data_IF_805482531639
#
_entry.id   IF_805482531639
#
_cell.length_a   1.000
_cell.length_b   1.000
_cell.length_c   1.000
_cell.angle_alpha   90.00
_cell.angle_beta   90.00
_cell.angle_gamma   90.00
#
_symmetry.space_group_name_H-M   'P 1'
#
loop_
_entity.id
_entity.type
_entity.pdbx_description
1 polymer ?
#
# COMPACT_ATOMS: atom_id res chain seq x y z
N UNK A 1 -6.96 12.92 4.96
CA UNK A 1 -6.40 12.23 6.20
C UNK A 1 -5.77 11.03 5.90
N UNK A 2 -6.14 10.25 5.09
CA UNK A 2 -5.53 9.01 5.39
C UNK A 2 -3.72 8.63 4.92
N UNK A 3 -3.92 9.55 3.39
CA UNK A 3 -2.95 9.83 2.16
C UNK A 3 -1.99 10.19 3.26
N UNK A 4 -2.24 11.31 4.12
CA UNK A 4 -0.91 11.99 5.23
C UNK A 4 -0.43 11.56 5.97
N UNK A 5 -0.88 10.03 6.75
CA UNK A 5 -0.70 9.15 7.32
C UNK A 5 -0.05 8.02 6.84
N UNK A 6 -0.15 7.60 5.58
CA UNK A 6 0.33 5.80 4.88
C UNK A 6 1.04 6.95 3.63
N UNK A 7 0.85 7.82 3.30
CA UNK A 7 1.29 8.43 2.38
C UNK A 7 1.14 6.92 0.75
N UNK A 8 0.34 6.53 1.11
CA UNK A 8 -0.43 5.66 0.20
C UNK A 8 -1.21 6.27 -1.05
N UNK A 9 -1.60 5.99 -2.52
CA UNK A 9 -1.84 6.44 -3.11
C UNK A 9 -2.79 4.92 -3.84
N UNK A 10 -4.08 4.67 -3.46
CA UNK A 10 -4.68 3.01 -3.80
C UNK A 10 -4.82 3.33 -5.52
N UNK A 11 -4.77 2.39 -6.04
CA UNK A 11 -5.17 2.10 -7.28
C UNK A 11 -6.78 1.64 -7.45
N UNK A 12 -8.20 2.19 -8.46
CA UNK A 12 -9.11 2.18 -7.67
C UNK A 12 -9.25 1.81 -9.34
N UNK A 13 -8.59 1.44 -10.12
CA UNK A 13 -8.72 1.43 -11.92
C UNK A 13 -9.11 -0.84 -11.66
N UNK A 14 -8.70 -1.45 -10.88
CA UNK A 14 -8.72 -2.83 -10.76
C UNK A 14 -9.19 -3.24 -9.49
N UNK A 15 -10.79 -3.55 -9.12
CA UNK A 15 -11.34 -3.87 -7.88
C UNK A 15 -11.04 -5.36 -7.99
N UNK A 16 -10.04 -6.33 -8.72
CA UNK A 16 -10.22 -7.77 -8.08
C UNK A 16 -9.11 -7.58 -7.16
N UNK A 17 -8.33 -6.81 -7.29
CA UNK A 17 -7.23 -6.50 -6.20
C UNK A 17 -6.84 -5.26 -5.20
N UNK A 18 -6.36 -5.49 -4.37
CA UNK A 18 -5.39 -4.17 -3.71
C UNK A 18 -4.20 -4.05 -4.14
N UNK A 19 -4.26 -3.02 -4.51
CA UNK A 19 -3.21 -2.62 -4.83
C UNK A 19 -3.16 -0.82 -5.04
N UNK A 20 -1.70 -0.32 -5.57
CA UNK A 20 -1.39 1.26 -5.41
C UNK A 20 0.26 1.47 -4.88
N UNK A 21 0.19 2.54 -4.85
CA UNK A 21 1.98 3.59 -4.59
C UNK A 21 2.37 4.05 -3.11
N UNK A 22 3.17 3.81 -2.76
CA UNK A 22 3.50 3.97 -1.40
C UNK A 22 4.64 5.02 -2.00
N UNK A 23 4.30 6.51 -1.48
CA UNK A 23 5.35 7.39 -1.98
C UNK A 23 5.85 8.03 -1.05
N UNK A 24 6.95 8.24 -1.09
CA UNK A 24 8.55 8.84 -0.22
C UNK A 24 8.69 10.09 -0.79
N UNK A 25 8.52 11.23 -0.33
CA UNK A 25 8.68 12.68 -0.40
C UNK A 25 10.04 12.80 -0.23
N UNK A 26 10.59 12.26 0.99
CA UNK A 26 12.38 12.93 1.40
C UNK A 26 13.34 11.78 0.80
N UNK A 27 13.11 10.71 0.25
CA UNK A 27 13.68 9.84 -0.70
C UNK A 27 13.41 9.56 -1.93
N UNK A 28 12.41 10.34 -2.15
CA UNK A 28 11.93 10.78 -3.82
C UNK A 28 11.34 9.33 -4.48
N UNK A 29 10.85 8.92 -3.46
CA UNK A 29 10.90 7.32 -4.32
C UNK A 29 9.08 6.77 -4.29
N UNK A 30 8.84 5.98 -4.73
CA UNK A 30 7.71 5.24 -5.34
C UNK A 30 7.96 3.82 -5.64
N UNK A 31 6.93 3.34 -4.78
CA UNK A 31 7.18 1.59 -4.54
C UNK A 31 5.98 1.32 -4.82
N UNK A 32 5.51 0.28 -5.93
CA UNK A 32 4.46 -0.13 -6.36
C UNK A 32 4.06 -1.62 -5.27
N UNK A 33 2.76 -1.71 -5.24
CA UNK A 33 2.56 -3.21 -4.32
C UNK A 33 0.99 -3.37 -4.92
N UNK A 34 0.79 -4.84 -4.77
CA UNK A 34 -0.64 -5.53 -5.38
C UNK A 34 -0.39 -6.31 -4.24
N UNK A 35 -1.67 -6.75 -4.08
CA UNK A 35 -2.25 -8.09 -3.07
C UNK A 35 -3.39 -8.64 -3.55
N UNK A 36 -3.45 -9.75 -3.54
CA UNK A 36 -4.44 -10.75 -4.24
C UNK A 36 -5.25 -10.82 -2.75
N UNK A 37 -6.82 -10.29 -2.32
CA UNK A 37 -7.44 -10.70 -1.08
C UNK A 37 -7.78 -11.78 -1.31
N UNK A 38 -7.83 -12.84 -2.59
CA UNK A 38 -7.99 -14.37 -2.50
C UNK A 38 -6.89 -15.49 -1.35
N UNK A 39 -5.83 -14.83 -1.98
CA UNK A 39 -4.28 -15.50 -1.54
C UNK A 39 -3.83 -15.29 -0.37
N UNK A 40 -4.10 -14.37 0.04
CA UNK A 40 -3.50 -13.34 1.77
C UNK A 40 -4.81 -13.11 2.14
N UNK A 41 -4.57 -13.31 4.24
CA UNK A 41 -5.58 -13.06 5.02
C UNK A 41 -5.82 -11.46 4.94
N UNK A 42 -7.29 -10.51 5.51
CA UNK A 42 -7.09 -9.43 5.50
C UNK A 42 -6.24 -8.86 6.87
N UNK A 43 -5.72 -9.51 7.96
CA UNK A 43 -4.96 -9.47 9.03
C UNK A 43 -3.28 -9.05 8.36
N UNK A 44 -3.27 -9.92 7.77
CA UNK A 44 -1.34 -10.26 7.04
C UNK A 44 -1.33 -9.14 5.66
N UNK A 45 -2.41 -9.15 5.02
CA UNK A 45 -2.42 -7.43 4.24
C UNK A 45 -2.13 -6.48 4.78
N UNK A 46 -3.15 -6.26 6.18
CA UNK A 46 -3.12 -4.78 6.78
C UNK A 46 -1.72 -4.49 7.22
N UNK A 47 -1.31 -6.06 7.60
CA UNK A 47 0.05 -5.92 8.56
C UNK A 47 1.09 -5.40 7.58
N UNK A 48 1.29 -6.49 6.16
CA UNK A 48 2.36 -5.96 5.11
C UNK A 48 2.78 -4.78 4.96
N UNK A 49 1.22 -3.76 4.40
CA UNK A 49 1.31 -2.63 3.93
C UNK A 49 1.30 -1.73 5.08
N UNK A 50 1.39 -1.92 6.54
CA UNK A 50 1.27 -1.10 7.63
C UNK A 50 3.55 -1.10 7.66
N UNK A 51 3.61 -2.23 7.42
CA UNK A 51 5.07 -2.93 7.45
C UNK A 51 6.06 -1.92 6.17
N UNK A 52 5.36 -1.68 5.26
CA UNK A 52 6.07 -1.11 4.26
C UNK A 52 5.73 0.17 4.61
N UNK A 53 4.46 0.96 4.90
CA UNK A 53 4.95 2.10 5.18
C UNK A 53 5.64 2.68 6.73
N UNK A 54 5.66 1.61 7.67
CA UNK A 54 7.11 1.71 8.75
C UNK A 54 8.30 1.89 8.15
N UNK A 55 8.59 1.65 7.16
CA UNK A 55 10.42 1.05 6.67
C UNK A 55 10.98 2.67 6.15
N UNK A 56 9.82 3.49 6.47
CA UNK A 56 10.49 4.88 5.46
C UNK A 56 11.46 5.33 6.15
#
# INVERSE_FOLDING_TARGET
MYACVTNIIPNFDDHSKISGHIVDRDKRRVEKFEVDPTEVSTFDTCQSIWNMVNLR
#
